data_IF_253906828374
#
_entry.id   IF_253906828374
#
_cell.length_a   1.000
_cell.length_b   1.000
_cell.length_c   1.000
_cell.angle_alpha   90.00
_cell.angle_beta   90.00
_cell.angle_gamma   90.00
#
_symmetry.space_group_name_H-M   'P 1'
#
loop_
_entity.id
_entity.type
_entity.pdbx_description
1 polymer ?
#
# COMPACT_ATOMS: atom_id res chain seq x y z
N UNK A 1 -1.53 -11.36 1.79
CA UNK A 1 -2.33 -12.33 1.15
C UNK A 1 -3.37 -11.19 0.33
N UNK A 2 -4.08 -11.08 -0.10
CA UNK A 2 -5.07 -10.10 -0.83
C UNK A 2 -6.05 -11.03 -1.84
N UNK A 3 -7.25 -11.32 -1.54
CA UNK A 3 -8.54 -11.57 -2.03
C UNK A 3 -8.29 -11.29 -3.36
N UNK A 4 -8.69 -12.31 -3.79
CA UNK A 4 -8.72 -11.73 -5.58
C UNK A 4 -7.32 -11.11 -6.33
N UNK A 5 -6.04 -11.50 -5.56
CA UNK A 5 -5.12 -10.74 -5.75
C UNK A 5 -4.28 -11.74 -6.83
N UNK A 6 -4.47 -13.20 -6.86
CA UNK A 6 -3.93 -13.97 -7.77
C UNK A 6 -4.80 -13.96 -9.03
N UNK A 7 -5.85 -13.62 -9.13
CA UNK A 7 -6.82 -13.74 -10.05
C UNK A 7 -6.69 -12.11 -11.16
N UNK A 8 -6.33 -11.07 -10.19
CA UNK A 8 -5.81 -9.82 -10.68
C UNK A 8 -4.41 -10.12 -11.45
N UNK A 9 -3.37 -10.83 -10.75
CA UNK A 9 -2.13 -10.83 -11.50
C UNK A 9 -2.07 -11.83 -12.32
N UNK A 10 -3.26 -13.02 -12.87
CA UNK A 10 -2.96 -13.94 -13.76
C UNK A 10 -3.67 -12.96 -14.80
N UNK A 11 -4.49 -11.90 -14.82
CA UNK A 11 -5.35 -11.19 -16.00
C UNK A 11 -4.20 -10.48 -16.23
N UNK A 12 -2.82 -9.83 -14.70
CA UNK A 12 -2.47 -8.35 -15.94
C UNK A 12 -1.01 -9.26 -16.28
N UNK A 13 -1.09 -10.28 -16.32
CA UNK A 13 0.37 -10.87 -16.74
C UNK A 13 -0.27 -12.31 -18.07
N UNK A 14 -1.35 -12.81 -17.84
CA UNK A 14 -1.52 -13.41 -19.21
C UNK A 14 -0.86 -14.80 -18.87
N UNK A 15 -0.49 -15.12 -17.63
CA UNK A 15 0.10 -16.69 -16.92
C UNK A 15 -0.21 -16.60 -15.77
N UNK A 16 -0.20 -18.69 -15.54
CA UNK A 16 -0.80 -18.63 -14.22
C UNK A 16 0.17 -17.63 -13.20
N UNK A 17 -1.11 -17.55 -12.27
CA UNK A 17 0.24 -17.08 -11.09
C UNK A 17 -0.39 -18.01 -9.88
N UNK A 18 0.43 -17.94 -8.90
CA UNK A 18 -0.07 -18.62 -7.40
C UNK A 18 0.50 -17.90 -6.34
N UNK A 19 -0.81 -17.44 -5.23
CA UNK A 19 -0.30 -15.96 -4.55
C UNK A 19 -0.46 -17.32 -3.65
N UNK A 20 0.54 -17.63 -2.49
CA UNK A 20 0.79 -18.23 -1.73
C UNK A 20 1.14 -17.29 -0.15
N UNK A 21 0.26 -17.50 0.46
CA UNK A 21 0.23 -17.10 2.13
C UNK A 21 1.65 -17.57 3.44
N UNK A 22 2.61 -16.61 3.11
CA UNK A 22 3.86 -16.86 3.84
C UNK A 22 3.82 -16.32 5.54
N UNK A 23 2.67 -15.44 5.89
CA UNK A 23 2.87 -14.89 7.52
C UNK A 23 1.29 -15.01 7.13
N UNK A 24 0.93 -14.96 8.52
CA UNK A 24 -0.59 -14.41 8.86
C UNK A 24 -0.63 -13.21 9.02
N UNK A 25 -1.82 -12.58 8.67
CA UNK A 25 -2.42 -11.39 8.14
C UNK A 25 -1.91 -10.82 9.44
N UNK A 26 -0.93 -9.66 9.45
CA UNK A 26 -0.72 -8.27 10.55
C UNK A 26 -1.24 -6.71 9.97
N UNK A 27 -1.67 -6.80 10.98
CA UNK A 27 -2.29 -5.21 10.38
C UNK A 27 -0.76 -3.82 11.19
N UNK A 28 -0.21 -3.32 10.50
CA UNK A 28 0.73 -2.56 11.13
C UNK A 28 0.58 -1.37 10.84
N UNK A 29 1.23 0.08 11.62
CA UNK A 29 1.38 1.26 11.51
C UNK A 29 1.38 1.69 9.99
N UNK A 30 2.31 1.18 9.15
CA UNK A 30 2.75 1.51 7.44
C UNK A 30 1.22 0.91 6.37
N UNK A 31 0.55 0.12 6.95
CA UNK A 31 -1.08 -0.37 6.76
C UNK A 31 -1.97 0.44 6.75
N UNK A 32 -2.13 0.85 7.96
CA UNK A 32 -2.96 1.99 8.45
C UNK A 32 -2.72 3.22 7.72
N UNK A 33 -1.28 3.73 7.72
CA UNK A 33 -1.58 4.93 6.77
C UNK A 33 -1.04 5.02 5.90
N UNK A 34 -1.03 4.05 5.11
CA UNK A 34 -0.69 4.12 3.76
C UNK A 34 -1.41 4.75 2.47
N UNK A 35 -2.92 5.32 3.02
CA UNK A 35 -3.33 6.04 2.21
C UNK A 35 -4.71 7.15 2.97
N UNK A 36 -3.65 7.67 3.46
CA UNK A 36 -3.84 8.93 4.65
C UNK A 36 -4.06 9.97 3.63
N UNK A 37 -5.38 10.76 2.98
CA UNK A 37 -5.86 11.95 2.21
C UNK A 37 -5.36 13.34 3.04
N UNK A 38 -4.59 14.32 2.69
CA UNK A 38 -4.87 15.55 3.64
C UNK A 38 -5.31 16.76 2.56
N UNK A 39 -5.98 17.85 3.30
CA UNK A 39 -6.15 19.16 2.85
C UNK A 39 -5.05 20.08 3.04
N UNK A 40 -4.63 20.88 2.15
CA UNK A 40 -3.60 21.93 2.16
C UNK A 40 -4.12 22.89 3.76
N UNK A 41 -3.79 22.85 4.58
CA UNK A 41 -4.06 24.33 5.81
C UNK A 41 -4.43 25.78 5.01
N UNK A 42 -3.34 25.85 3.66
CA UNK A 42 -3.80 26.97 2.49
C UNK A 42 -4.64 26.63 1.61
N UNK A 43 -5.73 25.86 1.98
CA UNK A 43 -6.37 25.97 1.03
C UNK A 43 -7.69 26.69 0.80
N UNK A 44 -8.13 27.48 0.09
CA UNK A 44 -9.20 28.57 -0.35
C UNK A 44 -10.64 28.15 -0.07
N UNK A 45 -10.43 26.54 0.09
CA UNK A 45 -11.60 25.81 0.12
C UNK A 45 -11.66 24.38 1.11
N UNK A 46 -11.51 24.76 2.35
CA UNK A 46 -11.11 23.28 3.14
C UNK A 46 -12.43 22.50 3.46
N UNK A 47 -13.28 23.87 3.53
CA UNK A 47 -14.43 22.66 3.89
C UNK A 47 -15.05 21.92 2.69
N UNK A 48 -14.90 22.73 1.42
CA UNK A 48 -15.34 22.03 0.15
C UNK A 48 -14.93 21.07 0.25
N UNK A 49 -13.77 20.77 -0.18
CA UNK A 49 -12.70 19.89 -0.37
C UNK A 49 -12.73 18.92 0.67
N UNK A 50 -13.23 19.26 1.65
CA UNK A 50 -13.55 17.24 3.20
C UNK A 50 -14.96 17.26 2.66
N UNK A 51 -15.48 18.16 2.00
CA UNK A 51 -16.95 17.65 1.87
C UNK A 51 -17.20 16.74 0.68
N UNK A 52 -15.89 17.48 -0.32
CA UNK A 52 -15.72 16.07 -1.30
C UNK A 52 -15.30 14.89 -0.95
N UNK A 53 -14.29 14.63 -0.35
CA UNK A 53 -13.69 13.67 0.08
C UNK A 53 -14.73 12.59 0.99
N UNK A 54 -15.57 13.51 1.55
CA UNK A 54 -16.67 12.76 2.49
C UNK A 54 -17.52 12.03 1.15
N UNK A 55 -18.01 12.61 0.47
CA UNK A 55 -18.79 12.17 -0.57
C UNK A 55 -18.18 10.82 -1.81
N UNK A 56 -16.75 10.79 -1.92
CA UNK A 56 -15.72 9.84 -2.66
C UNK A 56 -15.95 8.68 -1.53
N UNK A 57 -15.80 8.70 -0.21
CA UNK A 57 -16.02 7.96 0.59
C UNK A 57 -16.76 7.09 1.09
N UNK A 58 -18.08 8.29 0.87
CA UNK A 58 -19.78 7.51 1.17
C UNK A 58 -20.70 7.57 0.01
N UNK A 59 -20.61 8.06 -1.10
CA UNK A 59 -21.41 7.66 -2.28
C UNK A 59 -20.65 6.89 -3.26
N UNK A 60 -21.56 5.28 -3.57
CA UNK A 60 -20.78 4.71 -4.56
C UNK A 60 -20.70 5.41 -5.96
N UNK A 61 -21.88 6.31 -6.24
CA UNK A 61 -21.99 6.65 -7.50
C UNK A 61 -20.84 7.76 -7.81
N UNK A 62 -20.55 8.63 -6.96
CA UNK A 62 -19.01 9.46 -6.83
C UNK A 62 -17.80 9.07 -7.13
N UNK A 63 -17.76 7.85 -6.06
CA UNK A 63 -16.52 6.78 -5.75
C UNK A 63 -16.22 6.22 -7.68
N UNK A 64 -17.45 5.60 -8.11
CA UNK A 64 -17.74 4.57 -9.66
C UNK A 64 -17.26 5.80 -10.47
N UNK A 65 -17.58 7.18 -10.49
CA UNK A 65 -17.48 7.84 -11.68
C UNK A 65 -15.84 8.27 -11.41
N UNK A 66 -15.66 8.96 -9.91
CA UNK A 66 -14.05 9.12 -10.15
C UNK A 66 -12.98 8.18 -10.52
N UNK A 67 -13.35 6.74 -10.52
CA UNK A 67 -12.09 5.95 -11.04
C UNK A 67 -12.69 5.07 -12.24
N UNK A 68 -14.04 4.93 -12.55
CA UNK A 68 -14.48 4.21 -13.93
C UNK A 68 -15.14 5.25 -14.44
N UNK A 69 -15.16 6.08 -14.49
CA UNK A 69 -15.48 7.11 -15.30
C UNK A 69 -17.44 6.84 -15.32
N UNK A 70 -17.78 7.25 -16.49
CA UNK A 70 -19.25 7.89 -17.24
C UNK A 70 -19.50 5.93 -17.36
N UNK A 71 -20.80 5.70 -16.45
CA UNK A 71 -21.40 4.07 -17.03
C UNK A 71 -21.84 4.28 -18.65
N UNK A 72 -21.78 3.15 -19.53
CA UNK A 72 -22.14 2.93 -20.55
C UNK A 72 -21.55 3.86 -21.97
N UNK A 73 -20.30 4.72 -20.88
CA UNK A 73 -19.55 5.14 -22.00
C UNK A 73 -18.00 4.84 -22.17
N UNK A 74 -17.26 4.25 -20.22
CA UNK A 74 -16.51 3.99 -20.16
C UNK A 74 -16.62 2.54 -19.47
N UNK A 75 -17.37 2.52 -18.70
CA UNK A 75 -17.40 0.88 -17.96
C UNK A 75 -19.24 0.57 -17.86
N UNK A 76 -19.37 -0.42 -18.09
CA UNK A 76 -20.70 -0.97 -17.51
C UNK A 76 -21.29 -2.25 -16.64
N UNK A 77 -22.08 -2.35 -15.62
CA UNK A 77 -21.83 -3.71 -15.19
C UNK A 77 -22.89 -4.54 -15.69
N UNK A 78 -22.49 -5.59 -15.66
CA UNK A 78 -22.68 -6.80 -16.17
C UNK A 78 -22.58 -7.93 -15.01
N UNK A 79 -23.78 -8.71 -15.03
CA UNK A 79 -23.84 -9.41 -14.16
C UNK A 79 -23.08 -9.60 -12.95
N UNK A 80 -23.66 -8.12 -12.35
CA UNK A 80 -22.97 -8.07 -10.90
C UNK A 80 -21.58 -7.64 -10.82
N UNK A 81 -20.34 -7.50 -12.20
CA UNK A 81 -19.21 -7.17 -12.40
C UNK A 81 -19.15 -6.30 -13.00
N UNK A 82 -18.25 -5.29 -12.50
CA UNK A 82 -17.24 -4.76 -13.30
C UNK A 82 -16.73 -4.78 -14.42
N UNK A 83 -17.32 -4.59 -15.85
CA UNK A 83 -16.53 -4.52 -17.29
C UNK A 83 -16.16 -2.90 -17.75
N UNK A 84 -14.59 -2.55 -17.59
CA UNK A 84 -13.89 -1.90 -19.06
C UNK A 84 -14.65 -1.91 -20.21
N UNK A 85 -14.86 -0.48 -20.81
CA UNK A 85 -14.90 -0.88 -22.23
C UNK A 85 -13.71 -0.26 -22.90
N UNK A 86 -13.35 -1.49 -24.24
CA UNK A 86 -12.14 -1.13 -24.68
C UNK A 86 -12.07 -0.08 -25.45
N UNK A 87 -10.89 0.83 -25.15
CA UNK A 87 -10.61 2.05 -25.61
C UNK A 87 -11.49 3.26 -25.33
N UNK A 88 -12.25 3.37 -24.46
CA UNK A 88 -13.10 4.12 -24.14
C UNK A 88 -12.07 5.31 -23.01
N UNK A 89 -10.45 5.11 -23.19
CA UNK A 89 -9.87 6.20 -22.35
C UNK A 89 -9.52 6.62 -20.67
N UNK A 90 -10.76 6.08 -20.06
CA UNK A 90 -10.40 6.86 -19.04
C UNK A 90 -10.84 5.18 -17.88
N UNK A 91 -9.74 4.99 -17.07
CA UNK A 91 -9.91 4.33 -16.18
C UNK A 91 -8.77 4.43 -14.94
N UNK A 92 -9.07 5.02 -13.96
CA UNK A 92 -7.98 5.30 -12.88
C UNK A 92 -7.92 3.66 -12.56
N UNK A 93 -6.68 3.25 -12.21
CA UNK A 93 -6.48 2.00 -11.50
C UNK A 93 -6.17 1.96 -10.70
N UNK A 94 -6.01 3.52 -9.17
CA UNK A 94 -5.70 3.29 -8.21
C UNK A 94 -6.58 3.66 -6.97
N UNK A 95 -7.85 2.45 -7.01
CA UNK A 95 -9.40 2.57 -6.56
C UNK A 95 -8.65 2.77 -4.98
N UNK A 96 -7.68 1.75 -4.69
CA UNK A 96 -7.12 1.83 -3.07
C UNK A 96 -6.74 2.50 -2.82
N UNK A 97 -6.11 4.16 -3.30
CA UNK A 97 -5.37 5.20 -2.84
C UNK A 97 -6.83 6.27 -2.49
N UNK A 98 -8.16 5.95 -3.28
CA UNK A 98 -9.16 7.21 -2.48
C UNK A 98 -10.25 6.48 -2.59
N UNK A 99 -10.94 6.86 -1.55
CA UNK A 99 -12.23 6.09 -1.23
C UNK A 99 -12.26 4.76 -0.55
N UNK A 100 -13.31 3.91 -0.27
CA UNK A 100 -13.34 2.58 -0.21
C UNK A 100 -13.38 1.78 -1.15
N UNK A 101 -12.64 0.95 -0.90
CA UNK A 101 -12.85 0.06 -2.09
C UNK A 101 -14.06 -1.07 -1.67
N UNK A 102 -14.68 -0.88 -1.18
CA UNK A 102 -15.83 -1.47 -0.19
C UNK A 102 -16.97 -0.74 -1.14
N UNK A 103 -16.82 -0.11 -2.19
CA UNK A 103 -18.21 0.36 -2.48
C UNK A 103 -17.74 0.06 -4.15
N UNK A 104 -17.05 -0.66 -4.40
CA UNK A 104 -16.75 -1.09 -5.64
C UNK A 104 -17.61 -2.45 -6.18
N UNK A 105 -18.26 -2.62 -7.08
CA UNK A 105 -18.18 -3.98 -7.13
C UNK A 105 -17.29 -4.70 -7.89
N UNK A 106 -17.38 -6.13 -7.60
CA UNK A 106 -16.16 -6.85 -8.65
C UNK A 106 -15.92 -6.43 -9.89
N UNK A 107 -14.38 -6.47 -10.35
CA UNK A 107 -14.23 -6.51 -11.72
C UNK A 107 -14.54 -7.47 -11.88
N UNK A 108 -14.87 -7.69 -13.56
CA UNK A 108 -14.95 -9.16 -14.23
C UNK A 108 -13.50 -9.89 -13.91
N UNK A 109 -13.24 -11.06 -13.93
CA UNK A 109 -12.59 -11.79 -13.36
C UNK A 109 -11.78 -12.14 -11.86
N UNK A 110 -12.29 -11.48 -11.16
CA UNK A 110 -12.86 -11.38 -9.32
C UNK A 110 -13.38 -12.22 -9.21
N UNK A 111 -13.72 -12.72 -8.13
CA UNK A 111 -14.09 -13.77 -7.17
C UNK A 111 -15.36 -12.29 -6.47
N UNK A 112 -16.84 -13.41 -7.22
CA UNK A 112 -17.86 -12.76 -6.24
C UNK A 112 -17.59 -12.34 -4.89
N UNK A 113 -17.36 -12.36 -4.30
CA UNK A 113 -17.09 -12.49 -2.94
C UNK A 113 -15.87 -11.87 -2.49
N UNK A 114 -15.13 -11.07 -3.42
CA UNK A 114 -13.64 -11.02 -2.91
C UNK A 114 -13.61 -9.69 -1.92
N UNK A 115 -14.63 -8.89 -1.82
CA UNK A 115 -15.42 -8.28 -0.73
C UNK A 115 -15.16 -8.53 0.59
N UNK A 116 -16.51 -9.76 0.96
CA UNK A 116 -16.60 -10.21 2.37
C UNK A 116 -15.41 -11.07 2.46
N UNK A 117 -14.59 -11.88 1.89
CA UNK A 117 -13.03 -12.08 1.92
C UNK A 117 -11.81 -11.12 2.53
N UNK A 118 -12.05 -9.73 1.88
CA UNK A 118 -11.13 -8.78 2.39
C UNK A 118 -11.82 -8.45 3.46
N UNK A 119 -12.99 -8.43 4.22
CA UNK A 119 -13.56 -8.17 5.31
C UNK A 119 -13.13 -9.06 6.64
N UNK A 120 -13.48 -9.94 5.90
CA UNK A 120 -13.19 -11.01 7.12
C UNK A 120 -11.42 -11.36 7.04
N UNK A 121 -11.29 -10.98 6.02
CA UNK A 121 -9.46 -10.80 6.76
C UNK A 121 -8.71 -9.71 6.92
N UNK A 122 -9.33 -9.17 6.78
CA UNK A 122 -9.39 -7.52 7.91
C UNK A 122 -9.70 -7.63 8.74
N UNK A 123 -10.73 -8.23 9.62
CA UNK A 123 -11.19 -8.20 11.01
C UNK A 123 -10.38 -9.32 11.51
N UNK A 124 -9.86 -10.78 10.95
CA UNK A 124 -8.92 -11.56 11.66
C UNK A 124 -7.51 -11.22 11.60
N UNK A 125 -6.88 -10.03 11.50
CA UNK A 125 -5.79 -9.17 10.80
C UNK A 125 -5.42 -9.41 11.93
N UNK A 126 -3.77 -10.08 12.86
CA UNK A 126 -3.57 -9.98 13.87
C UNK A 126 -2.64 -8.48 13.81
N UNK A 127 -2.77 -7.43 14.98
CA UNK A 127 -2.46 -5.92 15.38
C UNK A 127 -0.72 -6.03 15.53
N UNK A 128 0.57 -5.61 14.54
CA UNK A 128 1.62 -5.36 15.28
C UNK A 128 1.29 -4.95 16.91
N UNK A 129 3.09 -5.35 17.68
CA UNK A 129 2.69 -5.34 18.70
C UNK A 129 2.84 -3.47 18.95
N UNK A 130 3.60 -3.33 17.37
CA UNK A 130 4.03 -1.96 17.58
C UNK A 130 3.48 -0.96 16.54
N UNK A 131 1.79 -1.24 16.84
CA UNK A 131 0.77 -0.73 16.00
C UNK A 131 0.65 0.75 16.61
N UNK A 132 0.59 1.82 15.99
CA UNK A 132 0.46 3.27 16.09
C UNK A 132 2.13 3.84 16.33
N UNK A 133 3.26 3.30 16.42
CA UNK A 133 4.69 3.23 16.62
C UNK A 133 4.84 4.20 15.28
N UNK A 134 5.89 5.25 15.61
CA UNK A 134 6.26 6.14 14.20
C UNK A 134 7.64 7.11 14.43
N UNK A 135 8.44 6.47 14.12
CA UNK A 135 9.93 6.57 14.29
C UNK A 135 9.81 8.30 13.82
N UNK A 136 10.44 9.07 14.77
CA UNK A 136 10.85 10.26 14.45
C UNK A 136 12.47 10.31 14.37
N UNK A 137 13.18 10.22 12.67
CA UNK A 137 14.68 10.14 12.06
C UNK A 137 15.48 11.33 12.41
N UNK A 138 14.83 12.39 13.48
CA UNK A 138 15.78 14.22 13.22
C UNK A 138 17.24 13.47 13.38
N UNK A 139 17.56 12.77 14.13
CA UNK A 139 18.89 12.38 15.18
C UNK A 139 19.60 11.87 14.40
N UNK A 140 19.11 10.86 13.15
CA UNK A 140 19.77 9.96 12.56
C UNK A 140 19.55 10.43 10.99
N UNK A 141 19.43 11.48 10.42
CA UNK A 141 19.06 11.63 9.11
C UNK A 141 20.12 11.63 8.11
N UNK A 142 21.43 12.15 8.84
CA UNK A 142 22.39 11.82 8.36
C UNK A 142 22.87 10.59 7.88
N UNK A 143 23.08 9.10 8.88
CA UNK A 143 23.18 7.89 8.35
C UNK A 143 22.25 7.12 8.06
N UNK A 144 20.57 8.29 8.01
CA UNK A 144 19.37 7.43 6.77
C UNK A 144 19.90 7.62 5.70
N UNK A 145 20.61 8.61 4.96
CA UNK A 145 21.43 9.43 3.84
C UNK A 145 22.09 8.45 3.45
N UNK A 146 23.23 7.97 4.08
CA UNK A 146 24.52 7.10 4.08
C UNK A 146 24.17 5.83 3.57
N UNK A 147 23.32 5.23 4.79
CA UNK A 147 22.80 3.59 4.60
C UNK A 147 22.01 3.34 3.27
N UNK A 148 20.87 4.80 3.00
CA UNK A 148 19.81 4.91 1.38
C UNK A 148 20.84 4.21 0.15
N UNK A 149 22.49 5.37 0.05
CA UNK A 149 23.28 5.43 -1.01
C UNK A 149 23.68 4.07 -0.97
N UNK A 150 24.30 2.97 0.21
CA UNK A 150 24.44 2.14 0.53
C UNK A 150 23.63 0.67 -0.41
N UNK A 151 22.21 1.00 0.24
CA UNK A 151 21.38 0.24 -0.07
C UNK A 151 21.03 0.26 -2.01
N UNK A 152 20.97 1.55 -2.29
CA UNK A 152 20.64 1.87 -3.56
C UNK A 152 21.68 0.88 -4.72
N UNK A 153 23.57 0.77 -4.14
CA UNK A 153 24.08 0.24 -4.66
C UNK A 153 24.30 -0.99 -4.97
N UNK A 154 23.97 -1.55 -4.05
CA UNK A 154 23.78 -3.28 -4.03
C UNK A 154 22.02 -4.14 -3.66
N UNK A 155 21.14 -3.43 -3.48
CA UNK A 155 19.79 -4.33 -3.05
C UNK A 155 19.64 -4.84 -4.05
N UNK A 156 19.05 -3.93 -5.58
CA UNK A 156 18.40 -4.57 -6.68
C UNK A 156 19.38 -5.68 -7.36
N UNK A 157 20.43 -5.58 -7.31
CA UNK A 157 21.42 -6.22 -8.12
C UNK A 157 22.03 -7.44 -7.30
N UNK A 158 21.73 -7.81 -5.87
CA UNK A 158 21.41 -8.91 -4.83
C UNK A 158 20.40 -9.85 -5.07
N UNK A 159 19.49 -8.70 -5.45
CA UNK A 159 17.62 -9.58 -5.54
C UNK A 159 17.47 -10.24 -6.86
N UNK A 160 17.94 -9.61 -8.04
CA UNK A 160 17.81 -9.73 -9.96
C UNK A 160 19.15 -10.52 -9.38
N UNK A 161 19.90 -11.26 -9.18
CA UNK A 161 20.81 -11.89 -9.66
C UNK A 161 22.03 -10.95 -9.95
N UNK A 162 21.74 -10.40 -10.62
CA UNK A 162 22.90 -9.17 -11.55
C UNK A 162 23.86 -8.84 -10.42
N UNK A 163 24.32 -8.92 -9.33
CA UNK A 163 25.54 -9.40 -8.27
C UNK A 163 25.77 -10.65 -7.63
N UNK A 164 26.98 -11.26 -7.65
CA UNK A 164 27.19 -12.53 -6.85
C UNK A 164 26.51 -11.83 -5.37
N UNK A 165 25.86 -13.32 -4.74
CA UNK A 165 25.89 -13.04 -3.41
C UNK A 165 26.88 -12.76 -2.17
N UNK A 166 28.08 -13.29 -2.43
CA UNK A 166 29.11 -12.61 -2.10
C UNK A 166 29.50 -11.31 -1.87
N UNK A 167 29.20 -10.69 -2.32
CA UNK A 167 28.84 -9.49 -2.42
C UNK A 167 27.72 -8.49 -0.78
N UNK A 168 27.44 -9.82 -0.26
CA UNK A 168 26.18 -9.33 0.66
C UNK A 168 27.20 -9.04 1.84
N UNK A 169 28.53 -9.65 1.96
CA UNK A 169 28.83 -9.07 3.50
C UNK A 169 29.75 -7.80 3.40
N UNK A 170 30.06 -7.58 2.09
CA UNK A 170 30.49 -5.92 1.86
C UNK A 170 29.83 -5.21 1.89
N UNK A 171 28.28 -5.57 1.45
CA UNK A 171 26.90 -4.29 1.65
C UNK A 171 26.66 -4.12 3.20
N UNK A 172 26.63 -5.46 3.71
CA UNK A 172 26.58 -5.13 5.44
C UNK A 172 27.43 -4.47 6.27
N UNK A 173 29.32 -4.53 5.63
CA UNK A 173 30.00 -3.85 6.52
C UNK A 173 29.85 -2.32 6.10
N UNK A 174 29.16 -1.96 4.88
CA UNK A 174 29.01 -0.50 4.32
C UNK A 174 28.13 0.07 4.75
N UNK A 175 27.31 -0.87 5.13
CA UNK A 175 25.92 -0.51 6.28
C UNK A 175 26.32 0.21 7.28
N UNK A 176 26.92 -0.91 8.15
CA UNK A 176 27.84 -0.25 9.37
C UNK A 176 28.41 0.99 9.14
N UNK A 177 29.67 1.09 8.50
CA UNK A 177 30.06 2.12 8.35
C UNK A 177 29.37 3.22 7.61
N UNK A 178 28.17 3.44 7.52
CA UNK A 178 27.74 3.89 7.17
C UNK A 178 26.05 4.93 8.59
N UNK A 179 26.50 3.97 9.66
CA UNK A 179 25.78 4.02 10.47
C UNK A 179 24.71 3.60 11.18
N UNK A 180 24.79 2.30 10.43
CA UNK A 180 23.28 1.31 10.29
C UNK A 180 22.90 1.27 11.77
N UNK A 181 23.80 0.80 12.83
CA UNK A 181 23.98 0.66 14.51
C UNK A 181 23.27 1.69 15.17
N UNK A 182 23.72 3.20 14.59
CA UNK A 182 23.31 4.12 15.47
C UNK A 182 21.62 4.43 14.78
N UNK A 183 21.25 4.40 13.73
CA UNK A 183 19.41 4.20 13.27
C UNK A 183 19.44 3.01 14.16
N UNK A 184 19.39 1.97 13.78
CA UNK A 184 18.79 0.77 15.09
C UNK A 184 18.92 1.19 16.65
N UNK A 185 19.98 1.48 17.27
CA UNK A 185 20.00 1.82 18.68
C UNK A 185 18.77 2.86 18.68
N UNK A 186 18.80 4.41 18.09
CA UNK A 186 17.77 5.10 18.32
C UNK A 186 16.14 4.70 17.60
N UNK A 187 15.92 3.44 17.25
CA UNK A 187 14.73 3.41 16.68
C UNK A 187 14.53 3.05 18.05
N UNK A 188 15.46 1.54 18.22
CA UNK A 188 14.92 0.88 19.96
C UNK A 188 14.82 1.70 21.00
N UNK A 189 15.75 2.54 21.30
CA UNK A 189 15.35 3.72 22.34
C UNK A 189 14.10 4.36 22.18
N UNK A 190 13.35 5.14 21.09
CA UNK A 190 12.20 5.53 20.23
C UNK A 190 10.91 4.34 20.58
N UNK A 191 11.52 2.97 20.18
CA UNK A 191 9.61 1.94 21.13
C UNK A 191 10.01 1.63 22.12
N UNK A 192 11.37 2.04 22.79
CA UNK A 192 11.28 1.57 23.96
C UNK A 192 10.54 2.57 25.19
N UNK A 193 10.79 3.71 24.81
CA UNK A 193 10.03 4.60 25.43
C UNK A 193 8.56 4.72 24.84
N UNK A 194 8.17 4.50 23.46
CA UNK A 194 6.95 4.51 23.55
C UNK A 194 6.46 3.13 23.98
N UNK A 195 6.34 2.35 24.31
CA UNK A 195 6.22 0.82 24.60
C UNK A 195 5.93 1.13 26.32
N UNK A 196 7.19 2.25 27.10
CA UNK A 196 6.30 2.78 28.83
C UNK A 196 5.78 3.79 28.74
N UNK A 197 5.07 4.71 27.86
CA UNK A 197 4.26 5.15 28.21
C UNK A 197 2.80 4.88 27.69
N UNK A 198 2.59 3.55 27.33
CA UNK A 198 1.25 2.50 26.82
C UNK A 198 0.86 2.24 28.16
#
# INVERSE_FOLDING_TARGET
FKPGGQEEEEIRWEHLYYQVQMTPATLTTSGIVATMLAVSSQSRNIEKAVEYLNAVFSDDSIYMLFHFGIEGTHHRIEDGFLRAIPGAGYTRSMTWSMGSQFQQVPSVGQPADVWERTRELNASARKSPDLGFNFDPTAVVSEIGQTRSVSDEYVAGLLDGTRPIADYQEMLDKLRAAGSERIIAELQRQLDAWRAAR
#
